data_IF_683594557664
#
_entry.id   IF_683594557664
#
_cell.length_a   1.000
_cell.length_b   1.000
_cell.length_c   1.000
_cell.angle_alpha   90.00
_cell.angle_beta   90.00
_cell.angle_gamma   90.00
#
_symmetry.space_group_name_H-M   'P 1'
#
loop_
_entity.id
_entity.type
_entity.pdbx_description
1 polymer ?
#
# COMPACT_ATOMS: atom_id res chain seq x y z
N UNK A 1 -7.50 -27.34 -4.75
CA UNK A 1 -8.17 -27.79 -3.18
C UNK A 1 -9.66 -27.46 -3.23
N UNK A 2 -10.50 -27.16 -2.79
CA UNK A 2 -11.71 -26.46 -2.41
C UNK A 2 -11.55 -26.03 -0.73
N UNK A 3 -11.92 -24.49 -0.08
CA UNK A 3 -12.06 -24.84 1.30
C UNK A 3 -13.68 -24.79 1.32
N UNK A 4 -14.59 -25.46 1.97
CA UNK A 4 -16.12 -25.14 2.33
C UNK A 4 -16.18 -23.71 2.83
N UNK A 5 -16.97 -23.20 3.21
CA UNK A 5 -16.80 -21.89 3.61
C UNK A 5 -16.28 -20.73 3.20
N UNK A 6 -14.92 -20.89 1.69
CA UNK A 6 -14.56 -19.80 1.14
C UNK A 6 -15.07 -18.72 1.35
N UNK A 7 -16.49 -19.18 0.29
CA UNK A 7 -16.91 -18.03 -0.49
C UNK A 7 -16.57 -17.44 -2.07
N UNK A 8 -15.35 -18.55 -1.94
CA UNK A 8 -14.24 -18.15 -3.29
C UNK A 8 -14.90 -18.91 -4.80
N UNK A 9 -16.44 -20.06 -3.72
CA UNK A 9 -16.96 -20.31 -5.62
C UNK A 9 -18.33 -19.85 -5.66
N UNK A 10 -19.03 -20.13 -6.51
CA UNK A 10 -20.42 -19.60 -6.63
C UNK A 10 -21.26 -19.76 -5.83
N UNK A 11 -22.17 -18.80 -5.11
CA UNK A 11 -23.49 -19.02 -3.74
C UNK A 11 -23.75 -20.21 -4.25
N UNK A 12 -24.01 -21.23 -3.01
CA UNK A 12 -24.76 -22.56 -3.29
C UNK A 12 -24.25 -23.47 -4.27
N UNK A 13 -22.99 -23.68 -4.61
CA UNK A 13 -22.16 -24.66 -5.14
C UNK A 13 -21.40 -25.46 -3.59
N UNK A 14 -20.84 -24.47 -2.80
CA UNK A 14 -19.92 -25.08 -1.70
C UNK A 14 -21.52 -25.86 -0.45
N UNK A 15 -22.40 -25.30 -0.59
CA UNK A 15 -23.49 -25.83 0.24
C UNK A 15 -23.98 -27.23 -0.25
N UNK A 16 -23.93 -27.40 -1.71
CA UNK A 16 -24.51 -29.09 -2.00
C UNK A 16 -23.16 -29.76 -2.05
N UNK A 17 -21.85 -29.75 -1.71
CA UNK A 17 -20.63 -30.33 -1.21
C UNK A 17 -20.58 -30.66 0.34
N UNK A 18 -21.28 -30.12 1.00
CA UNK A 18 -22.04 -30.58 2.39
C UNK A 18 -22.19 -32.06 2.78
N UNK A 19 -21.28 -32.62 3.21
CA UNK A 19 -22.28 -33.82 3.37
C UNK A 19 -21.96 -35.06 2.53
N UNK A 20 -20.92 -34.73 1.90
CA UNK A 20 -20.37 -35.62 0.49
C UNK A 20 -19.03 -36.17 0.69
N UNK A 21 -19.73 -37.75 0.63
CA UNK A 21 -17.97 -38.48 1.14
C UNK A 21 -17.01 -38.55 0.13
N UNK A 22 -15.79 -39.18 0.05
CA UNK A 22 -14.93 -39.35 -0.97
C UNK A 22 -15.61 -39.84 -1.66
N UNK A 23 -14.84 -39.91 -2.72
CA UNK A 23 -15.44 -41.07 -3.84
C UNK A 23 -16.64 -40.74 -4.45
N UNK A 24 -18.01 -40.04 -4.15
CA UNK A 24 -19.18 -39.67 -4.40
C UNK A 24 -19.04 -38.64 -5.66
N UNK A 25 -19.76 -39.25 -6.46
CA UNK A 25 -20.26 -38.24 -7.58
C UNK A 25 -20.99 -37.26 -7.26
N UNK A 26 -21.78 -36.48 -6.87
CA UNK A 26 -22.97 -35.52 -7.04
C UNK A 26 -23.07 -34.35 -8.13
N UNK A 27 -24.15 -34.31 -8.50
CA UNK A 27 -24.49 -32.80 -9.60
C UNK A 27 -25.26 -31.89 -9.05
N UNK A 28 -24.19 -30.72 -9.34
CA UNK A 28 -24.48 -29.24 -8.39
C UNK A 28 -25.39 -28.37 -9.27
N UNK A 29 -26.28 -27.72 -8.69
CA UNK A 29 -27.49 -27.26 -9.89
C UNK A 29 -27.16 -25.52 -8.96
N UNK A 30 -26.08 -24.47 -9.58
CA UNK A 30 -26.21 -23.14 -8.99
C UNK A 30 -26.51 -22.17 -10.08
N UNK A 31 -27.29 -21.38 -9.93
CA UNK A 31 -27.51 -20.14 -11.20
C UNK A 31 -26.17 -18.91 -10.77
N UNK A 32 -25.42 -18.44 -11.83
CA UNK A 32 -24.63 -17.72 -11.66
C UNK A 32 -24.57 -16.03 -11.00
N UNK A 33 -23.95 -15.29 -10.56
CA UNK A 33 -24.14 -14.14 -10.63
C UNK A 33 -24.61 -13.14 -11.20
N UNK A 34 -25.49 -12.51 -11.57
CA UNK A 34 -25.41 -11.22 -12.17
C UNK A 34 -24.48 -10.62 -12.99
N UNK A 35 -23.30 -10.19 -11.70
CA UNK A 35 -22.12 -9.57 -11.85
C UNK A 35 -20.99 -10.41 -12.06
N UNK A 36 -21.38 -11.87 -12.49
CA UNK A 36 -20.28 -12.47 -13.03
C UNK A 36 -19.00 -11.97 -13.63
N UNK A 37 -17.82 -12.69 -13.53
CA UNK A 37 -16.85 -11.97 -14.15
C UNK A 37 -16.94 -12.09 -15.45
N UNK A 38 -17.68 -13.23 -16.14
CA UNK A 38 -17.83 -13.45 -17.42
C UNK A 38 -19.41 -13.21 -17.61
N UNK A 39 -19.49 -12.64 -19.49
CA UNK A 39 -20.66 -11.96 -19.32
C UNK A 39 -21.94 -12.98 -19.92
N UNK A 40 -21.03 -14.22 -20.77
CA UNK A 40 -21.84 -15.41 -21.31
C UNK A 40 -22.16 -16.16 -20.03
N UNK A 41 -22.03 -16.30 -18.63
CA UNK A 41 -22.23 -16.94 -17.59
C UNK A 41 -23.19 -16.58 -17.09
N UNK A 42 -23.06 -14.98 -16.55
CA UNK A 42 -24.09 -13.65 -15.70
C UNK A 42 -25.50 -14.51 -16.02
N UNK A 43 -25.85 -14.81 -14.00
CA UNK A 43 -27.51 -15.14 -14.66
C UNK A 43 -27.64 -16.62 -15.10
N UNK A 44 -27.04 -17.16 -15.43
CA UNK A 44 -27.13 -18.76 -16.06
C UNK A 44 -27.49 -19.51 -15.11
N UNK A 45 -28.28 -20.23 -14.94
CA UNK A 45 -28.11 -21.95 -14.40
C UNK A 45 -27.36 -22.62 -15.03
N UNK A 46 -26.36 -23.17 -14.22
CA UNK A 46 -25.23 -24.64 -14.85
C UNK A 46 -25.48 -25.39 -13.63
N UNK A 47 -25.42 -26.71 -14.28
CA UNK A 47 -25.11 -27.95 -13.84
C UNK A 47 -23.63 -28.73 -13.65
N UNK A 48 -23.06 -28.80 -12.53
CA UNK A 48 -21.61 -29.12 -12.19
C UNK A 48 -22.00 -30.80 -11.88
N UNK A 49 -21.01 -31.40 -12.32
CA UNK A 49 -20.95 -32.64 -12.37
C UNK A 49 -19.48 -33.03 -11.13
N UNK A 50 -19.53 -33.14 -10.48
CA UNK A 50 -18.08 -33.01 -9.18
C UNK A 50 -18.27 -34.32 -8.50
N UNK A 51 -17.33 -34.51 -9.09
CA UNK A 51 -16.24 -36.00 -8.44
C UNK A 51 -15.20 -35.66 -7.35
N UNK A 52 -15.88 -36.07 -6.10
CA UNK A 52 -14.83 -35.56 -4.83
C UNK A 52 -13.76 -36.80 -4.25
N UNK A 53 -12.36 -36.45 -4.96
CA UNK A 53 -11.17 -37.26 -4.70
C UNK A 53 -10.37 -37.38 -3.44
N UNK A 54 -11.15 -36.53 -2.73
CA UNK A 54 -10.86 -36.15 -1.93
C UNK A 54 -11.20 -35.82 -0.58
N UNK A 55 -11.07 -35.60 0.92
CA UNK A 55 -11.71 -34.39 1.74
C UNK A 55 -10.58 -34.53 3.18
N UNK A 56 -10.20 -33.14 3.16
CA UNK A 56 -9.50 -32.77 4.13
C UNK A 56 -9.91 -32.06 5.71
N UNK A 57 -9.73 -32.57 6.47
CA UNK A 57 -10.43 -31.88 7.15
C UNK A 57 -8.92 -31.11 8.04
N UNK A 58 -9.40 -29.57 8.39
CA UNK A 58 -8.42 -28.73 8.91
C UNK A 58 -8.51 -29.10 10.66
N UNK A 59 -7.73 -29.78 11.02
CA UNK A 59 -7.66 -29.96 12.34
C UNK A 59 -7.08 -28.92 13.22
N UNK A 60 -7.30 -28.98 14.20
CA UNK A 60 -7.28 -28.08 15.38
C UNK A 60 -5.60 -28.08 15.60
N UNK A 61 -4.58 -26.81 15.09
CA UNK A 61 -3.40 -27.02 15.19
C UNK A 61 -3.17 -27.20 16.75
N UNK A 62 -2.26 -27.40 17.65
CA UNK A 62 -2.25 -27.60 18.96
C UNK A 62 -1.11 -26.52 18.99
N UNK A 63 -0.85 -25.24 19.38
CA UNK A 63 0.56 -24.18 20.00
C UNK A 63 0.83 -25.12 20.63
N UNK A 64 1.89 -25.75 20.39
CA UNK A 64 3.16 -26.78 21.29
C UNK A 64 4.38 -26.26 20.59
N UNK A 65 5.40 -27.15 21.04
CA UNK A 65 6.98 -26.59 21.02
C UNK A 65 6.99 -27.31 19.40
N UNK A 66 6.67 -28.13 18.95
CA UNK A 66 6.68 -28.51 17.36
C UNK A 66 6.18 -27.90 16.56
N UNK A 67 5.34 -27.03 16.65
CA UNK A 67 4.85 -25.75 16.20
C UNK A 67 5.60 -24.82 16.00
N UNK A 68 6.71 -24.71 16.74
CA UNK A 68 7.37 -23.29 17.06
C UNK A 68 8.29 -24.01 16.74
N UNK A 69 9.29 -25.25 16.58
CA UNK A 69 10.45 -25.58 15.62
C UNK A 69 10.20 -25.23 14.56
N UNK A 70 8.72 -26.38 13.75
CA UNK A 70 8.12 -25.48 12.57
C UNK A 70 8.31 -24.43 11.80
N UNK A 71 8.10 -23.47 12.35
CA UNK A 71 7.15 -21.94 11.89
C UNK A 71 9.04 -20.77 12.33
N UNK A 72 9.72 -21.34 13.07
CA UNK A 72 10.56 -20.56 13.58
C UNK A 72 12.16 -21.34 12.65
N UNK A 73 12.06 -22.26 12.27
CA UNK A 73 12.93 -23.21 11.49
C UNK A 73 14.14 -23.27 12.97
N UNK A 74 13.65 -23.85 13.90
CA UNK A 74 14.77 -23.42 14.87
C UNK A 74 14.69 -24.61 15.58
N UNK A 75 15.39 -25.85 16.22
CA UNK A 75 15.35 -27.30 16.93
C UNK A 75 14.45 -27.10 18.17
N UNK A 76 15.49 -26.31 18.65
CA UNK A 76 15.33 -25.97 20.29
C UNK A 76 13.78 -24.54 20.35
N UNK A 77 13.97 -24.22 19.18
CA UNK A 77 12.60 -23.51 19.72
C UNK A 77 11.09 -24.14 20.27
N UNK A 78 10.84 -22.91 21.09
CA UNK A 78 9.46 -23.49 22.41
C UNK A 78 8.21 -22.56 22.18
N UNK A 79 7.15 -22.73 22.09
CA UNK A 79 5.94 -21.96 22.22
C UNK A 79 6.08 -20.82 22.71
N UNK A 80 6.72 -20.48 23.82
CA UNK A 80 6.90 -19.08 24.52
C UNK A 80 7.33 -18.20 23.38
N UNK A 81 8.92 -19.14 23.00
CA UNK A 81 9.44 -18.14 21.81
C UNK A 81 8.96 -17.63 20.55
N UNK A 82 7.83 -18.52 20.06
CA UNK A 82 6.96 -18.26 19.33
C UNK A 82 6.18 -17.31 19.70
N UNK A 83 5.27 -16.95 20.61
CA UNK A 83 4.65 -16.67 20.91
C UNK A 83 5.26 -14.72 21.27
N UNK A 84 6.46 -14.77 21.83
CA UNK A 84 7.32 -13.74 21.92
C UNK A 84 7.79 -13.23 20.77
N UNK A 85 8.22 -13.94 19.51
CA UNK A 85 8.24 -13.40 18.15
C UNK A 85 7.10 -12.85 17.64
N UNK A 86 5.83 -13.46 17.70
CA UNK A 86 4.77 -13.00 17.11
C UNK A 86 3.84 -11.89 17.74
N UNK A 87 4.47 -12.09 19.60
CA UNK A 87 4.31 -10.65 20.00
C UNK A 87 4.88 -9.26 19.12
N UNK A 88 6.33 -9.61 19.21
CA UNK A 88 7.07 -8.41 18.34
C UNK A 88 6.79 -8.22 16.76
N UNK A 89 6.42 -9.10 16.86
CA UNK A 89 6.36 -8.67 14.80
C UNK A 89 5.01 -7.64 15.11
N UNK A 90 3.58 -8.43 15.69
CA UNK A 90 2.88 -7.58 15.85
C UNK A 90 2.87 -5.98 16.36
N UNK A 91 3.55 -6.30 17.58
CA UNK A 91 4.33 -4.73 18.08
C UNK A 91 5.03 -4.19 17.13
N UNK A 92 5.60 -4.70 16.70
CA UNK A 92 6.60 -3.84 14.89
C UNK A 92 5.66 -3.21 14.04
N UNK A 93 4.72 -3.99 13.72
CA UNK A 93 3.62 -3.70 12.66
C UNK A 93 2.71 -2.45 12.96
N UNK A 94 2.11 -2.41 14.28
CA UNK A 94 1.48 -1.35 15.13
C UNK A 94 2.19 -0.63 14.88
N UNK A 95 3.87 -0.58 15.41
CA UNK A 95 4.02 0.91 15.48
C UNK A 95 4.56 1.49 14.67
N UNK A 96 5.33 0.68 13.66
CA UNK A 96 5.40 1.09 12.03
C UNK A 96 3.95 1.66 12.09
N UNK A 97 2.63 1.65 11.79
CA UNK A 97 1.89 1.76 11.04
C UNK A 97 1.31 3.06 11.96
N UNK A 98 1.44 3.28 13.29
CA UNK A 98 1.35 4.47 14.45
C UNK A 98 2.18 5.69 13.89
N UNK A 99 3.41 5.11 13.43
CA UNK A 99 4.64 5.95 13.38
C UNK A 99 3.98 6.40 11.66
N UNK A 100 3.93 5.85 10.53
CA UNK A 100 3.17 6.14 9.20
C UNK A 100 2.40 6.69 8.96
N UNK A 101 1.05 6.39 9.73
CA UNK A 101 0.11 6.68 9.68
C UNK A 101 -0.72 8.02 10.47
N UNK A 102 -0.22 7.97 11.38
CA UNK A 102 -0.46 9.10 12.67
C UNK A 102 0.46 10.09 13.13
N UNK A 103 1.63 9.51 13.65
CA UNK A 103 2.47 10.52 14.31
C UNK A 103 3.25 11.48 13.63
N UNK A 104 3.92 10.69 11.93
CA UNK A 104 4.19 11.88 10.82
C UNK A 104 3.53 12.79 10.17
N UNK A 105 2.59 12.72 10.08
CA UNK A 105 1.05 13.14 9.20
C UNK A 105 1.14 14.56 10.47
N UNK A 106 0.81 14.23 11.64
CA UNK A 106 0.55 14.94 12.85
C UNK A 106 1.58 15.75 12.92
N UNK A 107 2.86 15.01 13.08
CA UNK A 107 3.83 16.50 13.08
C UNK A 107 4.03 17.19 12.01
N UNK A 108 4.29 16.68 10.78
CA UNK A 108 4.42 18.18 9.58
C UNK A 108 3.17 18.76 9.62
N UNK A 109 1.98 18.35 9.65
CA UNK A 109 0.90 19.21 10.12
C UNK A 109 1.26 20.04 11.01
N UNK A 110 1.16 19.94 11.83
CA UNK A 110 1.77 20.66 13.07
C UNK A 110 3.19 21.70 12.73
N UNK A 111 4.01 21.50 12.06
CA UNK A 111 5.26 22.50 11.92
C UNK A 111 4.44 23.04 10.86
N UNK A 112 3.67 22.79 10.13
CA UNK A 112 2.90 24.02 8.49
C UNK A 112 2.31 24.69 9.49
N UNK A 113 1.21 24.35 10.47
CA UNK A 113 0.82 25.37 11.13
C UNK A 113 1.49 26.35 11.88
N UNK A 114 2.53 25.75 12.42
CA UNK A 114 2.61 26.84 14.05
C UNK A 114 4.17 27.70 13.15
N UNK A 115 4.85 27.36 12.06
CA UNK A 115 6.02 27.79 11.75
C UNK A 115 5.19 28.68 10.26
N UNK A 116 5.60 30.27 10.49
CA UNK A 116 5.14 30.73 9.90
C UNK A 116 6.03 31.92 8.64
N UNK A 117 6.52 31.88 7.35
CA UNK A 117 7.24 32.30 6.87
C UNK A 117 6.83 32.52 5.48
N UNK A 118 7.72 33.23 4.45
CA UNK A 118 6.69 33.57 3.31
C UNK A 118 7.57 33.01 2.37
N UNK A 119 6.64 32.44 1.81
CA UNK A 119 7.16 31.12 0.39
C UNK A 119 7.34 31.97 -0.85
N UNK A 120 8.41 31.82 -1.80
CA UNK A 120 8.48 31.81 -2.87
C UNK A 120 7.29 31.75 -4.05
N UNK A 121 6.28 32.82 -4.50
CA UNK A 121 5.27 32.47 -5.14
C UNK A 121 5.41 31.65 -6.70
N UNK A 122 7.12 31.58 -7.44
CA UNK A 122 7.36 30.94 -8.49
C UNK A 122 6.95 29.59 -7.94
N UNK A 123 7.69 29.09 -6.46
CA UNK A 123 7.51 27.58 -6.28
C UNK A 123 6.11 26.62 -5.79
N UNK A 124 5.34 28.17 -5.37
CA UNK A 124 3.67 27.58 -5.08
C UNK A 124 3.25 27.17 -5.88
N UNK A 125 3.47 27.97 -7.82
CA UNK A 125 2.76 28.11 -8.40
C UNK A 125 2.92 26.75 -9.67
N UNK A 126 4.57 26.71 -9.61
CA UNK A 126 5.14 25.40 -9.62
C UNK A 126 4.48 24.35 -9.46
N UNK A 127 4.18 24.01 -7.97
CA UNK A 127 3.19 22.95 -7.60
C UNK A 127 1.61 23.21 -7.46
N UNK A 128 1.39 23.65 -7.81
CA UNK A 128 -0.39 24.16 -8.35
C UNK A 128 0.25 23.76 -10.33
N UNK A 129 0.92 23.54 -10.98
CA UNK A 129 0.81 23.39 -11.83
C UNK A 129 1.43 21.82 -12.64
N UNK A 130 1.82 21.38 -10.85
CA UNK A 130 2.17 20.18 -11.30
C UNK A 130 0.66 18.83 -10.98
N UNK A 131 0.06 19.82 -9.85
CA UNK A 131 -1.26 19.38 -9.22
C UNK A 131 -2.08 19.19 -10.65
N UNK A 132 -2.36 20.40 -11.13
CA UNK A 132 -3.15 20.21 -12.26
C UNK A 132 -2.93 20.15 -13.82
N UNK A 133 -1.59 19.23 -13.81
CA UNK A 133 -1.27 18.80 -14.74
C UNK A 133 -1.20 17.03 -14.79
N UNK A 134 -1.38 16.84 -13.62
CA UNK A 134 -2.05 15.23 -12.69
C UNK A 134 -3.07 15.18 -13.10
N UNK A 135 -4.21 16.37 -12.55
CA UNK A 135 -5.27 15.97 -12.86
C UNK A 135 -5.81 15.67 -13.88
N UNK A 136 -5.35 16.68 -14.67
CA UNK A 136 -5.50 16.77 -16.52
C UNK A 136 -4.91 15.35 -16.99
N UNK A 137 -4.21 14.60 -16.49
CA UNK A 137 -3.86 13.31 -17.03
C UNK A 137 -5.19 12.41 -16.55
N UNK A 138 -6.00 12.60 -15.66
CA UNK A 138 -7.13 11.83 -14.99
C UNK A 138 -8.31 12.19 -15.95
N UNK A 139 -7.98 13.87 -16.47
CA UNK A 139 -9.74 14.28 -17.08
C UNK A 139 -9.72 13.36 -18.29
N UNK A 140 -11.19 13.36 -19.21
CA UNK A 140 -11.48 13.51 -20.83
C UNK A 140 -10.91 14.29 -21.31
N UNK A 141 -10.42 13.81 -23.11
CA UNK A 141 -10.00 14.87 -24.13
C UNK A 141 -10.78 16.13 -24.16
N UNK A 142 -12.46 16.22 -23.22
CA UNK A 142 -13.53 17.60 -23.53
C UNK A 142 -13.19 17.61 -22.48
N UNK A 143 -13.25 17.45 -21.32
CA UNK A 143 -13.41 18.27 -20.32
C UNK A 143 -11.63 19.32 -20.36
N UNK A 144 -10.79 18.28 -20.73
CA UNK A 144 -8.95 19.16 -20.93
C UNK A 144 -9.70 20.27 -21.82
N UNK A 145 -10.05 20.04 -23.15
CA UNK A 145 -10.62 21.18 -24.19
C UNK A 145 -11.08 22.33 -23.41
N UNK A 146 -12.25 22.01 -22.27
CA UNK A 146 -13.12 22.91 -21.73
C UNK A 146 -12.14 23.86 -20.86
N UNK A 147 -11.04 22.85 -20.42
CA UNK A 147 -10.20 24.02 -19.16
C UNK A 147 -9.34 24.71 -19.96
N UNK A 148 -9.09 24.34 -21.74
CA UNK A 148 -8.21 24.83 -22.26
C UNK A 148 -8.66 26.76 -23.05
N UNK A 149 -10.33 26.13 -22.91
CA UNK A 149 -10.69 27.08 -24.18
C UNK A 149 -11.28 28.31 -22.70
N UNK A 150 -11.79 27.64 -21.88
CA UNK A 150 -12.08 28.59 -20.43
C UNK A 150 -11.13 28.91 -19.67
N UNK A 151 -10.69 30.01 -19.52
CA UNK A 151 -9.53 30.35 -18.52
C UNK A 151 -10.00 30.99 -17.07
N UNK A 152 -11.14 31.07 -16.89
CA UNK A 152 -11.79 31.09 -15.97
C UNK A 152 -12.12 30.19 -15.06
N UNK A 153 -11.90 29.25 -16.05
CA UNK A 153 -12.72 27.84 -14.78
C UNK A 153 -11.17 27.23 -15.06
N UNK A 154 -9.91 27.42 -15.17
CA UNK A 154 -8.42 26.82 -15.43
C UNK A 154 -7.93 27.78 -13.92
N UNK A 155 -8.46 28.89 -13.92
CA UNK A 155 -8.46 29.60 -12.78
C UNK A 155 -9.22 29.01 -11.50
N UNK A 156 -10.36 28.75 -11.58
CA UNK A 156 -11.13 28.42 -10.22
C UNK A 156 -10.28 26.82 -10.21
N UNK A 157 -9.77 26.22 -10.98
CA UNK A 157 -9.22 24.71 -10.80
C UNK A 157 -8.23 25.03 -10.01
N UNK A 158 -7.10 25.60 -10.51
CA UNK A 158 -5.59 26.26 -9.78
C UNK A 158 -6.08 26.49 -8.40
N UNK A 159 -6.91 27.32 -7.75
CA UNK A 159 -7.65 28.12 -6.44
C UNK A 159 -7.86 26.61 -5.85
N UNK A 160 -8.71 25.82 -6.44
CA UNK A 160 -8.93 24.96 -5.62
C UNK A 160 -7.34 24.26 -5.51
N UNK A 161 -6.11 23.72 -5.62
CA UNK A 161 -5.14 23.28 -5.35
C UNK A 161 -4.04 24.58 -4.54
N UNK A 162 -4.17 25.68 -4.33
CA UNK A 162 -3.54 26.48 -3.99
C UNK A 162 -3.14 26.38 -2.86
N UNK A 163 -4.30 26.33 -1.73
CA UNK A 163 -3.80 26.17 -0.71
C UNK A 163 -3.53 24.91 -0.29
N UNK A 164 -3.25 23.60 -0.82
CA UNK A 164 -2.55 22.40 -0.58
C UNK A 164 -1.24 22.66 -1.03
N UNK A 165 -0.84 23.48 -2.33
CA UNK A 165 0.12 23.64 -2.75
C UNK A 165 1.25 24.26 -1.83
N UNK A 166 0.11 25.35 -1.16
CA UNK A 166 1.33 26.08 -0.12
C UNK A 166 1.50 25.48 1.19
N UNK A 167 1.08 24.72 1.55
CA UNK A 167 1.19 23.46 2.78
C UNK A 167 2.14 22.56 2.05
N UNK A 168 1.92 21.78 0.48
CA UNK A 168 2.87 21.01 0.03
C UNK A 168 4.47 21.36 -0.03
N UNK A 169 4.61 22.94 -0.50
CA UNK A 169 5.81 23.63 -0.13
C UNK A 169 6.67 24.18 0.85
N UNK A 170 5.95 24.68 1.76
CA UNK A 170 5.90 24.80 3.23
C UNK A 170 6.67 23.94 3.99
N UNK A 171 5.62 22.18 3.51
CA UNK A 171 6.38 20.71 4.71
C UNK A 171 7.61 20.57 4.06
N UNK A 172 7.94 21.05 2.52
CA UNK A 172 9.45 20.37 1.68
C UNK A 172 10.54 21.62 2.24
N UNK A 173 10.31 22.60 2.15
CA UNK A 173 11.13 24.05 2.79
C UNK A 173 11.46 23.47 4.14
N UNK A 174 10.66 22.98 5.00
CA UNK A 174 10.66 23.00 7.01
C UNK A 174 11.56 21.60 6.72
N UNK A 175 11.28 20.25 5.97
CA UNK A 175 11.96 19.26 6.00
C UNK A 175 13.75 19.70 5.25
N UNK A 176 13.61 20.43 3.99
CA UNK A 176 14.84 20.71 3.39
C UNK A 176 15.92 21.20 5.01
N UNK A 177 15.49 22.15 5.58
CA UNK A 177 15.74 23.21 6.73
C UNK A 177 16.47 22.13 7.57
N UNK A 178 15.62 21.41 8.05
CA UNK A 178 15.93 20.08 9.21
C UNK A 178 17.02 19.22 8.61
N UNK A 179 16.60 18.43 7.43
CA UNK A 179 17.67 17.67 6.85
C UNK A 179 18.89 18.21 7.02
N UNK A 180 19.22 19.40 6.30
CA UNK A 180 20.69 20.00 6.85
C UNK A 180 21.11 20.06 8.18
N UNK A 181 20.02 20.74 9.22
CA UNK A 181 20.48 20.84 10.31
C UNK A 181 20.96 19.98 10.96
N UNK A 182 19.89 19.06 10.75
CA UNK A 182 20.72 17.39 11.55
C UNK A 182 21.22 16.74 10.74
N UNK A 183 22.06 17.20 9.20
CA UNK A 183 22.82 16.61 8.61
C UNK A 183 22.38 15.45 7.94
N UNK A 184 21.70 14.93 7.86
CA UNK A 184 20.52 14.09 7.00
C UNK A 184 20.76 13.57 5.49
N UNK A 185 21.60 13.21 5.03
CA UNK A 185 21.56 12.98 3.13
C UNK A 185 20.84 11.86 3.04
N UNK A 186 20.60 11.58 1.81
CA UNK A 186 20.70 10.26 0.60
C UNK A 186 21.16 10.50 0.00
N UNK A 187 21.85 9.22 -0.06
CA UNK A 187 22.75 9.66 -1.14
C UNK A 187 21.91 8.55 -2.58
N UNK A 188 22.56 8.99 -3.94
CA UNK A 188 21.82 7.93 -5.18
C UNK A 188 21.90 6.21 -4.71
N UNK A 189 22.87 6.18 -4.38
CA UNK A 189 23.13 4.50 -3.93
C UNK A 189 22.37 3.75 -2.96
N UNK A 190 21.79 4.43 -1.54
CA UNK A 190 20.75 4.72 -0.94
C UNK A 190 19.68 3.97 -1.63
N UNK A 191 19.35 5.39 -2.63
CA UNK A 191 17.90 5.45 -3.59
C UNK A 191 17.82 3.86 -3.99
N UNK A 192 19.07 3.85 -4.41
CA UNK A 192 19.35 2.49 -5.46
C UNK A 192 18.86 1.82 -4.73
N UNK A 193 19.51 1.18 -3.49
CA UNK A 193 19.58 -0.67 -2.09
C UNK A 193 18.02 -0.03 -1.83
N UNK A 194 17.61 0.68 -1.95
CA UNK A 194 16.11 0.70 -1.81
C UNK A 194 14.70 0.23 -2.91
N UNK A 195 15.02 0.91 -3.89
CA UNK A 195 14.19 0.25 -4.93
C UNK A 195 15.15 -1.35 -5.25
N UNK A 196 16.08 -1.56 -4.80
CA UNK A 196 16.46 -2.94 -5.18
C UNK A 196 16.08 -3.98 -4.64
N UNK A 197 15.81 -3.72 -2.98
CA UNK A 197 14.79 -3.93 -1.92
C UNK A 197 13.62 -4.25 -2.12
N UNK A 198 12.86 -3.02 -2.21
CA UNK A 198 11.53 -3.60 -2.55
C UNK A 198 10.96 -4.21 -4.17
N UNK A 199 11.93 -4.15 -5.10
CA UNK A 199 11.86 -5.21 -6.31
C UNK A 199 12.08 -6.33 -5.90
N UNK A 200 13.05 -6.88 -5.18
CA UNK A 200 13.06 -8.01 -4.58
C UNK A 200 11.58 -8.80 -3.97
N UNK A 201 11.46 -7.80 -2.96
CA UNK A 201 9.99 -8.50 -2.23
C UNK A 201 8.97 -8.53 -3.28
N UNK A 202 8.85 -7.85 -4.04
CA UNK A 202 7.89 -7.67 -5.25
C UNK A 202 8.13 -8.73 -5.80
N UNK A 203 9.29 -9.68 -6.26
CA UNK A 203 9.59 -10.88 -7.36
C UNK A 203 9.92 -10.14 -8.74
N UNK A 204 10.03 -9.28 -8.81
CA UNK A 204 10.77 -8.02 -9.96
C UNK A 204 11.99 -7.91 -10.19
N UNK A 205 12.43 -8.06 -11.41
CA UNK A 205 14.12 -7.83 -11.80
C UNK A 205 14.48 -6.34 -11.17
N UNK A 206 15.17 -6.35 -10.07
CA UNK A 206 15.63 -5.24 -9.31
C UNK A 206 16.40 -4.25 -10.37
N UNK A 207 17.14 -4.09 -11.43
CA UNK A 207 17.91 -3.38 -12.44
C UNK A 207 16.90 -2.84 -13.41
N UNK A 208 15.79 -3.76 -13.72
CA UNK A 208 15.27 -3.08 -14.48
C UNK A 208 13.92 -2.37 -13.80
N UNK A 209 13.61 -2.51 -12.06
CA UNK A 209 12.87 -1.60 -11.80
C UNK A 209 13.52 -0.37 -11.13
N UNK A 210 14.91 -0.40 -11.20
CA UNK A 210 15.53 1.18 -11.18
C UNK A 210 15.86 1.67 -12.40
N UNK A 211 15.71 1.21 -13.41
CA UNK A 211 16.13 2.02 -14.62
C UNK A 211 14.98 2.36 -15.40
N UNK A 212 13.19 1.58 -15.38
CA UNK A 212 12.01 1.85 -14.63
C UNK A 212 12.11 3.35 -14.56
N UNK A 213 12.54 3.29 -12.93
CA UNK A 213 12.42 4.57 -12.09
C UNK A 213 13.11 5.59 -12.22
N UNK A 214 14.19 5.64 -12.94
CA UNK A 214 14.95 6.56 -13.37
C UNK A 214 14.53 6.85 -14.57
N UNK A 215 14.54 6.70 -15.65
CA UNK A 215 13.68 6.98 -17.01
C UNK A 215 12.34 7.83 -16.93
N UNK A 216 11.80 7.73 -15.59
CA UNK A 216 10.39 7.79 -15.65
C UNK A 216 10.65 9.44 -14.95
N UNK A 217 12.00 9.53 -14.02
CA UNK A 217 12.18 10.93 -13.36
C UNK A 217 11.87 10.71 -11.70
N UNK A 218 11.39 9.34 -11.53
CA UNK A 218 11.20 9.44 -10.07
C UNK A 218 12.04 9.41 -9.09
N UNK A 219 13.34 9.21 -9.15
CA UNK A 219 14.42 9.32 -8.42
C UNK A 219 14.84 10.06 -7.40
N UNK A 220 14.46 11.44 -7.64
CA UNK A 220 14.95 12.68 -7.21
C UNK A 220 13.09 12.82 -5.63
N UNK A 221 12.41 12.08 -6.70
CA UNK A 221 10.77 11.96 -5.77
C UNK A 221 11.17 11.03 -4.66
N UNK A 222 12.15 9.74 -4.47
CA UNK A 222 12.02 8.82 -4.02
C UNK A 222 13.28 9.26 -3.35
N UNK A 223 14.04 10.12 -3.40
CA UNK A 223 14.95 10.51 -2.97
C UNK A 223 14.36 11.65 -1.79
N UNK A 224 14.19 12.29 -1.57
CA UNK A 224 12.90 13.41 -1.25
C UNK A 224 12.22 12.83 -0.15
N UNK A 225 11.44 11.93 -0.66
CA UNK A 225 10.55 10.35 0.61
C UNK A 225 11.23 10.23 1.99
N UNK A 226 12.70 9.15 1.19
CA UNK A 226 13.32 8.70 2.47
C UNK A 226 14.51 10.04 3.04
N UNK A 227 14.38 11.29 2.29
CA UNK A 227 14.74 12.38 3.78
C UNK A 227 13.51 12.72 5.03
N UNK A 228 12.34 12.94 3.77
CA UNK A 228 11.21 12.89 4.53
C UNK A 228 11.62 12.00 6.14
N UNK A 229 11.38 10.94 5.33
CA UNK A 229 11.41 10.08 6.40
C UNK A 229 12.51 9.82 7.85
N UNK A 230 13.53 9.97 7.02
CA UNK A 230 14.52 9.72 8.31
C UNK A 230 14.41 11.44 8.85
N UNK A 231 13.83 12.13 8.50
CA UNK A 231 14.36 13.65 9.16
C UNK A 231 12.86 13.36 10.74
N UNK A 232 11.84 12.80 9.86
CA UNK A 232 10.61 12.76 10.44
C UNK A 232 10.90 11.82 11.80
N UNK A 233 11.65 10.31 11.35
CA UNK A 233 11.58 9.38 12.06
C UNK A 233 12.49 9.86 13.48
N UNK A 234 13.50 10.43 12.84
CA UNK A 234 14.53 11.32 14.04
C UNK A 234 14.14 12.11 14.91
N UNK A 235 13.28 12.74 14.63
CA UNK A 235 12.66 13.75 15.25
C UNK A 235 11.77 13.19 16.25
N UNK A 236 10.91 12.09 15.87
CA UNK A 236 9.99 11.09 16.71
C UNK A 236 10.65 11.00 18.13
N UNK A 237 11.97 9.96 17.75
CA UNK A 237 12.86 9.11 18.21
C UNK A 237 13.51 9.93 19.70
N UNK A 238 14.15 10.83 19.13
CA UNK A 238 14.35 12.11 19.58
C UNK A 238 13.56 12.21 20.82
N UNK A 239 12.13 12.86 20.79
CA UNK A 239 11.31 12.67 21.48
C UNK A 239 10.74 12.02 22.75
N UNK A 240 11.44 10.36 22.33
CA UNK A 240 10.78 9.40 23.12
C UNK A 240 11.71 9.11 24.15
N UNK A 241 13.22 9.35 24.27
CA UNK A 241 14.30 9.42 24.62
C UNK A 241 14.29 10.37 25.94
N UNK A 242 13.91 11.87 25.68
CA UNK A 242 13.58 12.86 27.06
C UNK A 242 12.15 12.40 27.38
#
# INVERSE_FOLDING_TARGET
ELLLGSGQFIPGFEDQLIGVKRDEEVEINVTFPENYGSKDLAGKEAMFKVKVNGVKVKEEVEVNDELAQKLLQKEDATVDELKAEVKKAIEQEKLAKLYNEELKPKLLEAMVEKLDFDLPEFVVEQEIDMAVNKKASEMSEDEIKELRENPEKLKELRETFRDDAEKSVKATFIIDALAQKLGIKVEEQEVMQTIYFEAMQMGQDPQKAYESYKDAGYLPAIQMSMVEDRVLTTLLNKKIEE
#
